data_IF_805205854080
#
_entry.id   IF_805205854080
#
_cell.length_a   1.000
_cell.length_b   1.000
_cell.length_c   1.000
_cell.angle_alpha   90.00
_cell.angle_beta   90.00
_cell.angle_gamma   90.00
#
_symmetry.space_group_name_H-M   'P 1'
#
loop_
_entity.id
_entity.type
_entity.pdbx_description
1 polymer ?
#
# COMPACT_ATOMS: atom_id res chain seq x y z
N UNK A 1 55.29 -34.85 13.81
CA UNK A 1 54.03 -35.17 13.25
C UNK A 1 53.21 -33.82 13.01
N UNK A 2 52.83 -33.36 11.94
CA UNK A 2 52.10 -32.30 11.42
C UNK A 2 50.52 -32.42 11.37
N UNK A 3 50.69 -31.98 12.56
CA UNK A 3 48.70 -32.02 12.50
C UNK A 3 47.92 -31.34 11.96
N UNK A 4 47.62 -31.49 10.38
CA UNK A 4 46.73 -30.28 9.67
C UNK A 4 45.46 -29.87 10.21
N UNK A 5 44.92 -28.60 10.11
CA UNK A 5 43.80 -28.04 10.54
C UNK A 5 42.98 -28.14 9.41
N UNK A 6 41.66 -29.28 9.61
CA UNK A 6 40.69 -29.57 9.41
C UNK A 6 39.54 -28.66 9.69
N UNK A 7 39.92 -27.68 9.92
CA UNK A 7 38.46 -26.54 10.86
C UNK A 7 37.76 -25.96 10.01
N UNK A 8 37.66 -25.23 8.91
CA UNK A 8 37.57 -24.21 8.60
C UNK A 8 36.41 -24.11 7.61
N UNK A 9 35.73 -25.31 6.59
CA UNK A 9 34.96 -25.77 5.74
C UNK A 9 33.60 -26.02 5.68
N UNK A 10 33.58 -27.31 7.17
CA UNK A 10 32.29 -27.03 8.18
C UNK A 10 31.54 -26.51 8.10
N UNK A 11 32.20 -25.22 8.90
CA UNK A 11 31.49 -23.81 9.49
C UNK A 11 30.58 -23.30 8.26
N UNK A 12 31.06 -22.93 7.33
CA UNK A 12 30.34 -21.91 6.35
C UNK A 12 29.27 -23.28 5.26
N UNK A 13 29.41 -23.89 5.50
CA UNK A 13 28.23 -24.97 4.84
C UNK A 13 27.10 -24.82 5.76
N UNK A 14 27.53 -25.24 7.30
CA UNK A 14 26.18 -24.69 7.98
C UNK A 14 26.04 -23.14 8.14
N UNK A 15 26.08 -22.51 7.88
CA UNK A 15 25.53 -20.85 7.48
C UNK A 15 25.20 -20.62 6.35
N UNK A 16 25.44 -21.59 5.31
CA UNK A 16 24.70 -21.48 4.09
C UNK A 16 23.29 -22.21 3.91
N UNK A 17 23.54 -22.97 4.68
CA UNK A 17 22.44 -24.19 4.68
C UNK A 17 21.29 -23.54 5.78
N UNK A 18 21.84 -22.43 6.83
CA UNK A 18 20.84 -21.84 7.23
C UNK A 18 20.22 -20.84 6.74
N UNK A 19 21.25 -20.02 6.10
CA UNK A 19 20.26 -19.10 5.15
C UNK A 19 19.65 -19.07 4.06
N UNK A 20 19.90 -20.64 3.28
CA UNK A 20 18.92 -20.93 1.89
C UNK A 20 17.34 -21.52 3.09
N UNK A 21 17.44 -21.83 4.25
CA UNK A 21 15.85 -22.64 5.13
C UNK A 21 15.55 -21.08 5.81
N UNK A 22 15.85 -20.14 6.12
CA UNK A 22 15.59 -18.97 6.20
C UNK A 22 15.19 -18.03 5.27
N UNK A 23 15.96 -18.19 3.76
CA UNK A 23 15.29 -17.69 2.82
C UNK A 23 14.38 -18.04 1.90
N UNK A 24 13.77 -19.27 2.17
CA UNK A 24 12.71 -20.25 1.58
C UNK A 24 11.61 -19.88 2.60
N UNK A 25 12.03 -19.99 4.10
CA UNK A 25 10.61 -19.85 4.78
C UNK A 25 9.81 -18.48 4.79
N UNK A 26 10.63 -17.33 4.43
CA UNK A 26 10.14 -15.98 4.22
C UNK A 26 9.25 -15.79 2.81
N UNK A 27 9.43 -16.73 1.78
CA UNK A 27 8.71 -16.61 0.94
C UNK A 27 7.32 -17.58 0.26
N UNK A 28 7.36 -18.59 1.62
CA UNK A 28 6.39 -19.43 1.27
C UNK A 28 4.80 -19.09 2.28
N UNK A 29 5.00 -17.63 2.77
CA UNK A 29 3.78 -17.50 3.72
C UNK A 29 3.18 -16.03 3.04
N UNK A 30 1.66 -15.97 2.65
CA UNK A 30 0.74 -14.73 2.32
C UNK A 30 0.57 -14.14 1.12
N UNK A 31 1.61 -14.05 -0.28
CA UNK A 31 0.96 -13.86 -1.23
C UNK A 31 -0.58 -12.93 -1.29
N UNK A 32 -1.34 -13.73 -1.06
CA UNK A 32 -2.65 -13.22 -1.08
C UNK A 32 -3.48 -12.21 0.29
N UNK A 33 -2.64 -11.78 0.89
CA UNK A 33 -2.53 -10.56 1.77
C UNK A 33 -2.53 -9.48 2.13
N UNK A 34 -1.42 -9.39 1.03
CA UNK A 34 -0.87 -7.98 1.27
C UNK A 34 -1.89 -6.97 0.20
N UNK A 35 -2.44 -6.01 0.97
CA UNK A 35 -3.14 -4.50 0.33
C UNK A 35 -1.50 -4.10 -0.49
N UNK A 36 -2.40 -4.16 -2.07
CA UNK A 36 -1.74 -3.16 -3.01
C UNK A 36 -2.43 -2.30 -3.51
N UNK A 37 -1.91 -1.04 -3.57
CA UNK A 37 -2.60 0.40 -3.71
C UNK A 37 -1.94 1.26 -4.96
N UNK A 38 -1.79 1.52 -6.21
CA UNK A 38 -0.57 2.07 -7.35
C UNK A 38 -1.71 2.79 -7.88
N UNK A 39 -1.42 4.20 -7.62
CA UNK A 39 -1.72 5.47 -8.44
C UNK A 39 -0.70 6.14 -9.40
N UNK A 40 -0.59 7.07 -10.81
CA UNK A 40 0.05 7.57 -11.55
C UNK A 40 0.80 8.69 -10.68
N UNK A 41 1.82 8.79 -10.85
CA UNK A 41 2.79 10.58 -10.10
C UNK A 41 1.91 11.30 -9.84
N UNK A 42 1.93 12.38 -8.66
CA UNK A 42 0.79 12.93 -8.14
C UNK A 42 -0.25 12.75 -7.65
N UNK A 43 -0.53 11.40 -7.59
CA UNK A 43 -1.65 10.86 -6.33
C UNK A 43 -1.31 9.60 -5.07
N UNK A 44 -1.56 9.05 -4.39
CA UNK A 44 -1.26 8.43 -3.36
C UNK A 44 -2.44 8.12 -3.27
N UNK A 45 -2.77 6.14 -2.88
CA UNK A 45 -3.83 5.90 -1.99
C UNK A 45 -3.23 5.86 -0.69
N UNK A 46 -3.69 6.71 0.14
CA UNK A 46 -3.43 6.57 2.08
C UNK A 46 -4.09 5.43 2.51
N UNK A 47 -5.33 4.77 2.48
CA UNK A 47 -5.57 3.98 3.07
C UNK A 47 -7.02 3.06 1.99
N UNK A 48 -7.44 2.00 1.96
CA UNK A 48 -8.31 1.67 1.00
C UNK A 48 -8.72 0.41 1.21
N UNK A 49 -9.97 -0.11 1.37
CA UNK A 49 -10.47 -1.74 1.32
C UNK A 49 -11.57 -1.81 0.59
N UNK A 50 -11.55 -3.24 0.74
CA UNK A 50 -12.43 -3.90 -0.14
C UNK A 50 -13.48 -4.92 0.55
N UNK A 51 -14.95 -4.46 1.16
CA UNK A 51 -15.68 -5.00 1.95
C UNK A 51 -15.98 -6.98 0.79
N UNK A 52 -16.49 -7.78 1.88
CA UNK A 52 -17.46 -8.93 1.31
C UNK A 52 -17.91 -8.99 0.65
N UNK A 53 -19.06 -7.66 0.19
CA UNK A 53 -19.80 -7.64 -0.56
C UNK A 53 -19.25 -7.07 -2.07
N UNK A 54 -17.82 -6.85 -2.10
CA UNK A 54 -16.98 -6.56 -3.43
C UNK A 54 -17.22 -4.74 -3.51
N UNK A 55 -17.80 -4.39 -2.60
CA UNK A 55 -17.50 -2.62 -2.78
C UNK A 55 -15.71 -2.25 -2.16
N UNK A 56 -15.50 -1.19 -2.75
CA UNK A 56 -14.08 -0.56 -2.47
C UNK A 56 -14.83 0.88 -1.55
N UNK A 57 -13.77 0.79 -0.56
CA UNK A 57 -13.42 2.27 0.01
C UNK A 57 -12.06 3.08 -0.40
N UNK A 58 -11.97 4.22 -1.10
CA UNK A 58 -10.86 4.58 -1.21
C UNK A 58 -10.72 5.93 -0.73
N UNK A 59 -9.11 5.91 0.00
CA UNK A 59 -9.02 7.20 0.42
C UNK A 59 -7.61 7.78 -0.03
N UNK A 60 -7.92 8.92 -1.16
CA UNK A 60 -6.75 9.34 -2.08
C UNK A 60 -6.68 10.61 -1.80
N UNK A 61 -4.97 10.43 -1.84
CA UNK A 61 -4.44 11.77 -1.61
C UNK A 61 -3.85 12.32 -3.06
N UNK A 62 -3.16 13.58 -2.98
CA UNK A 62 -2.65 14.50 -3.74
C UNK A 62 -1.22 14.75 -3.12
N UNK A 63 -0.23 14.57 -3.86
CA UNK A 63 1.12 14.86 -2.72
C UNK A 63 1.49 16.47 -3.03
N UNK A 64 0.98 17.07 -4.77
CA UNK A 64 1.35 18.50 -4.95
C UNK A 64 0.52 19.07 -5.85
N UNK A 65 0.62 20.39 -5.75
CA UNK A 65 0.13 20.77 -7.20
C UNK A 65 -1.57 21.54 -7.03
N UNK A 66 -2.85 21.68 -7.76
CA UNK A 66 -3.45 22.28 -7.21
C UNK A 66 -4.95 21.58 -7.21
N UNK A 67 -6.25 21.81 -6.06
CA UNK A 67 -6.56 20.58 -5.56
C UNK A 67 -7.92 20.51 -6.89
N UNK A 68 -8.22 19.40 -6.39
CA UNK A 68 -9.03 18.66 -7.40
C UNK A 68 -9.90 18.16 -6.97
N UNK A 69 -11.14 18.55 -7.94
CA UNK A 69 -12.63 17.62 -7.57
C UNK A 69 -13.03 16.44 -8.04
N UNK A 70 -13.06 15.21 -7.10
CA UNK A 70 -13.39 14.27 -8.00
C UNK A 70 -14.80 14.46 -8.70
N UNK A 71 -15.06 13.93 -9.67
CA UNK A 71 -16.32 14.15 -10.24
C UNK A 71 -17.11 12.89 -10.67
N UNK A 72 -15.95 11.31 -10.78
CA UNK A 72 -16.28 10.14 -11.61
C UNK A 72 -15.39 9.27 -10.97
N UNK A 73 -15.89 7.70 -10.86
CA UNK A 73 -14.89 6.69 -10.45
C UNK A 73 -15.94 5.38 -11.19
N UNK A 74 -14.78 4.67 -11.04
CA UNK A 74 -15.06 3.57 -12.14
C UNK A 74 -14.26 2.62 -11.99
N UNK A 75 -14.75 0.92 -12.05
CA UNK A 75 -13.77 0.01 -11.66
C UNK A 75 -14.14 -1.12 -12.70
N UNK A 76 -13.07 -2.06 -12.60
CA UNK A 76 -13.30 -3.38 -13.24
C UNK A 76 -12.25 -4.68 -12.71
N UNK A 77 -12.47 -5.49 -12.51
CA UNK A 77 -11.56 -6.82 -12.00
C UNK A 77 -10.93 -7.46 -13.41
N UNK A 78 -11.35 -7.06 -14.85
CA UNK A 78 -10.66 -7.19 -15.43
C UNK A 78 -9.58 -6.41 -15.77
N UNK A 79 -8.64 -7.19 -16.46
CA UNK A 79 -7.38 -6.34 -17.31
C UNK A 79 -7.27 -4.90 -18.18
N UNK A 80 -9.09 -4.76 -18.40
CA UNK A 80 -9.35 -3.76 -19.16
C UNK A 80 -9.78 -2.61 -18.46
N UNK A 81 -9.31 -1.80 -18.83
CA UNK A 81 -10.00 0.11 -18.68
C UNK A 81 -11.02 0.12 -17.90
N UNK A 82 -11.54 0.41 -16.66
CA UNK A 82 -12.97 0.58 -16.76
C UNK A 82 -13.71 1.92 -17.15
N UNK A 83 -15.04 2.04 -17.54
CA UNK A 83 -15.40 2.89 -17.27
C UNK A 83 -15.62 3.63 -16.20
N UNK A 84 -16.27 4.74 -16.11
CA UNK A 84 -17.08 5.46 -14.88
C UNK A 84 -18.18 5.27 -14.82
N UNK A 85 -18.37 4.80 -13.65
CA UNK A 85 -20.03 4.26 -12.91
C UNK A 85 -20.37 4.78 -11.85
N UNK A 86 -19.88 5.67 -11.35
CA UNK A 86 -20.44 6.30 -9.94
C UNK A 86 -19.74 7.78 -10.10
N UNK A 87 -20.88 8.76 -10.05
CA UNK A 87 -20.46 10.33 -9.48
C UNK A 87 -21.05 10.56 -8.22
N UNK A 88 -20.00 11.48 -7.71
CA UNK A 88 -19.97 11.52 -5.91
C UNK A 88 -20.79 12.72 -6.82
N UNK A 89 -22.06 13.38 -5.60
CA UNK A 89 -23.17 14.21 -5.67
C UNK A 89 -22.30 15.12 -5.53
N UNK A 90 -22.20 16.36 -6.00
CA UNK A 90 -21.14 17.65 -5.85
C UNK A 90 -19.63 17.46 -5.87
N UNK A 91 -19.41 15.83 -6.28
CA UNK A 91 -17.94 15.74 -6.53
C UNK A 91 -17.22 15.93 -5.26
N UNK A 92 -15.95 15.25 -4.87
CA UNK A 92 -15.20 15.06 -3.75
C UNK A 92 -14.11 15.94 -4.14
N UNK A 93 -13.57 17.04 -2.70
CA UNK A 93 -12.84 17.73 -2.80
C UNK A 93 -11.36 17.31 -2.21
N UNK A 94 -10.02 17.00 -3.05
CA UNK A 94 -9.05 16.64 -2.29
C UNK A 94 -8.11 18.02 -2.47
N UNK A 95 -7.98 18.88 -1.27
CA UNK A 95 -7.06 19.69 -1.29
C UNK A 95 -5.70 19.22 -1.39
N UNK A 96 -4.60 20.45 -2.30
CA UNK A 96 -2.62 19.79 -2.27
C UNK A 96 -2.26 19.35 -1.09
N UNK A 97 -1.52 18.42 -1.32
CA UNK A 97 -0.86 18.26 -0.11
C UNK A 97 -1.80 17.32 1.22
N UNK A 98 -3.19 17.21 0.80
CA UNK A 98 -4.05 16.14 1.74
C UNK A 98 -4.63 14.98 0.98
N UNK A 99 -5.36 14.36 1.36
CA UNK A 99 -6.38 13.31 1.30
C UNK A 99 -7.67 13.51 1.69
N UNK A 100 -8.37 12.52 0.81
CA UNK A 100 -10.40 12.59 1.32
C UNK A 100 -10.74 11.26 0.27
N UNK A 101 -11.43 10.83 1.92
CA UNK A 101 -12.12 9.31 1.16
C UNK A 101 -13.30 10.11 -0.04
N UNK A 102 -12.88 9.37 -1.06
CA UNK A 102 -13.48 9.51 -2.44
C UNK A 102 -14.86 8.39 -2.46
N UNK A 103 -14.83 7.43 -1.48
CA UNK A 103 -16.27 6.57 -1.75
C UNK A 103 -16.86 6.41 -0.32
N UNK A 104 -17.90 6.85 0.31
CA UNK A 104 -18.39 6.93 1.04
C UNK A 104 -19.83 5.92 1.37
N UNK A 105 -20.29 5.76 2.37
CA UNK A 105 -22.09 4.77 2.30
C UNK A 105 -22.97 5.21 1.18
N UNK A 106 -23.06 6.45 0.48
CA UNK A 106 -24.16 7.19 -0.20
C UNK A 106 -23.22 6.79 -1.62
N UNK A 107 -22.23 6.45 -1.98
CA UNK A 107 -21.24 6.40 -3.32
C UNK A 107 -20.26 5.17 -3.21
N UNK A 108 -21.06 4.01 -3.45
CA UNK A 108 -20.56 2.67 -3.56
C UNK A 108 -20.28 2.39 -4.80
N UNK A 109 -18.90 1.75 -4.99
CA UNK A 109 -17.98 1.36 -5.86
C UNK A 109 -18.20 -0.30 -6.22
N UNK A 110 -18.82 -1.00 -6.59
CA UNK A 110 -18.75 -2.34 -6.89
C UNK A 110 -17.79 -2.90 -7.66
N UNK A 111 -16.15 -3.60 -6.92
CA UNK A 111 -15.43 -4.00 -8.21
C UNK A 111 -15.14 -5.73 -7.91
N UNK A 112 -15.71 -6.37 -7.29
CA UNK A 112 -15.24 -7.59 -7.20
C UNK A 112 -16.83 -8.60 -7.31
N UNK A 113 -16.70 -9.26 -8.47
CA UNK A 113 -17.88 -9.80 -8.58
C UNK A 113 -17.60 -11.46 -7.43
N UNK A 114 -16.42 -12.08 -7.49
CA UNK A 114 -15.98 -13.23 -7.25
C UNK A 114 -15.68 -13.04 -5.22
N UNK A 115 -16.27 -13.63 -4.38
CA UNK A 115 -15.86 -13.05 -3.06
C UNK A 115 -15.64 -13.87 -1.93
N UNK A 116 -15.14 -15.19 -2.95
CA UNK A 116 -14.25 -15.99 -2.10
C UNK A 116 -12.78 -15.72 -2.35
N UNK A 117 -12.17 -15.09 -2.99
CA UNK A 117 -10.58 -14.84 -3.72
C UNK A 117 -10.26 -13.61 -3.21
N UNK A 118 -8.85 -12.88 -2.96
CA UNK A 118 -8.71 -11.74 -3.32
C UNK A 118 -8.31 -11.27 -4.44
N UNK A 119 -9.44 -9.78 -4.06
CA UNK A 119 -9.98 -9.24 -4.88
C UNK A 119 -8.62 -8.00 -5.54
N UNK A 120 -8.35 -7.96 -6.85
CA UNK A 120 -7.95 -7.43 -7.35
C UNK A 120 -8.44 -6.32 -8.84
N UNK A 121 -8.52 -4.93 -8.37
CA UNK A 121 -9.04 -4.43 -9.74
C UNK A 121 -8.17 -3.12 -9.93
N UNK A 122 -8.57 -2.45 -11.47
CA UNK A 122 -8.57 -1.25 -12.00
C UNK A 122 -9.29 -0.65 -11.56
N UNK A 123 -8.71 0.80 -10.96
CA UNK A 123 -9.96 1.92 -11.11
C UNK A 123 -9.59 2.91 -12.08
N UNK A 124 -10.70 3.86 -12.16
CA UNK A 124 -11.10 4.91 -13.11
C UNK A 124 -11.20 5.91 -12.76
N UNK A 125 -10.82 7.32 -12.33
CA UNK A 125 -10.96 8.28 -11.41
C UNK A 125 -10.86 9.50 -12.27
N UNK A 126 -12.48 10.02 -12.54
CA UNK A 126 -12.32 11.12 -13.52
C UNK A 126 -12.15 12.60 -12.24
N UNK A 127 -11.64 13.48 -12.27
CA UNK A 127 -11.35 14.97 -11.54
C UNK A 127 -11.36 15.70 -12.60
N UNK A 128 -11.20 17.03 -11.97
CA UNK A 128 -10.94 18.66 -12.38
C UNK A 128 -10.48 19.21 -11.73
N UNK A 129 -9.63 20.05 -11.93
CA UNK A 129 -8.82 21.00 -11.10
C UNK A 129 -10.09 22.25 -10.50
N UNK A 130 -10.21 22.37 -9.36
CA UNK A 130 -10.83 23.40 -8.82
C UNK A 130 -12.36 23.63 -9.47
N UNK A 131 -12.24 24.66 -10.42
CA UNK A 131 -14.01 24.79 -10.91
C UNK A 131 -13.31 24.54 -12.26
N UNK A 132 -12.82 24.41 -13.18
CA UNK A 132 -13.00 24.26 -14.38
C UNK A 132 -13.17 22.67 -14.61
N UNK A 133 -14.40 23.15 -16.10
CA UNK A 133 -15.34 22.28 -16.84
C UNK A 133 -14.14 21.14 -17.45
N UNK A 134 -13.17 20.89 -17.40
CA UNK A 134 -12.01 19.53 -18.22
C UNK A 134 -11.63 18.96 -17.53
N UNK A 135 -12.30 17.69 -17.49
CA UNK A 135 -12.48 16.43 -16.98
C UNK A 135 -11.10 15.40 -17.16
N UNK A 136 -10.09 15.29 -16.21
CA UNK A 136 -8.67 14.41 -16.07
C UNK A 136 -9.02 12.96 -15.80
N UNK A 137 -8.68 12.50 -16.36
CA UNK A 137 -8.71 10.46 -16.11
C UNK A 137 -7.65 10.20 -15.41
N UNK A 138 -7.35 9.76 -14.43
CA UNK A 138 -6.26 8.46 -14.12
C UNK A 138 -6.80 7.37 -14.06
N UNK A 139 -6.04 6.42 -13.81
CA UNK A 139 -5.52 5.07 -13.79
C UNK A 139 -5.04 4.25 -12.32
N UNK A 140 -5.82 3.57 -11.61
CA UNK A 140 -4.95 2.78 -10.54
C UNK A 140 -5.45 1.16 -10.69
N UNK A 141 -4.44 1.02 -9.92
CA UNK A 141 -4.52 -0.70 -9.54
C UNK A 141 -5.25 -1.12 -8.39
N UNK A 142 -5.79 -1.19 -7.45
CA UNK A 142 -6.24 -1.82 -6.06
C UNK A 142 -5.79 -3.28 -6.05
N UNK A 143 -5.29 -4.06 -5.03
CA UNK A 143 -5.93 -5.31 -4.99
C UNK A 143 -5.17 -5.54 -3.11
N UNK A 144 -5.96 -6.70 -2.85
CA UNK A 144 -5.63 -7.46 -1.30
C UNK A 144 -7.04 -8.15 -0.78
N UNK A 145 -7.37 -9.09 0.70
CA UNK A 145 -7.76 -9.51 0.93
C UNK A 145 -9.33 -8.98 1.12
N UNK A 146 -10.32 -9.66 1.11
CA UNK A 146 -11.72 -8.90 1.42
C UNK A 146 -12.01 -8.99 2.76
N UNK A 147 -12.04 -7.59 3.34
CA UNK A 147 -12.78 -7.22 4.94
C UNK A 147 -13.90 -7.19 5.00
N UNK A 148 -13.82 -7.72 6.64
CA UNK A 148 -15.55 -7.72 7.02
C UNK A 148 -15.78 -6.47 7.65
N UNK A 149 -15.25 -5.42 7.52
CA UNK A 149 -15.39 -3.98 8.16
C UNK A 149 -16.33 -3.57 7.26
N UNK A 150 -17.93 -2.97 7.67
CA UNK A 150 -18.92 -1.98 7.33
C UNK A 150 -18.67 -0.75 8.55
N UNK A 151 -18.68 -1.47 9.84
CA UNK A 151 -18.79 -0.56 10.96
C UNK A 151 -18.19 0.62 11.33
N UNK A 152 -17.04 0.60 11.44
CA UNK A 152 -15.67 1.69 12.08
C UNK A 152 -14.69 2.01 10.47
N UNK A 153 -15.05 2.49 9.78
CA UNK A 153 -14.01 3.07 8.92
C UNK A 153 -13.48 4.48 9.48
N UNK A 154 -12.58 4.38 10.53
CA UNK A 154 -12.16 5.32 11.64
C UNK A 154 -12.65 6.77 10.58
N UNK A 155 -13.78 7.20 11.54
CA UNK A 155 -13.43 9.21 10.88
C UNK A 155 -12.21 9.16 11.65
N UNK A 156 -11.30 9.51 10.48
CA UNK A 156 -9.84 9.84 11.31
C UNK A 156 -10.06 11.57 11.26
N UNK A 157 -10.27 11.40 12.76
CA UNK A 157 -10.48 12.96 13.17
C UNK A 157 -8.66 13.43 13.16
N UNK A 158 -8.95 14.64 11.71
CA UNK A 158 -7.70 14.68 11.21
C UNK A 158 -7.00 15.73 12.50
N UNK A 159 -6.32 15.35 13.22
CA UNK A 159 -5.82 15.61 14.29
C UNK A 159 -4.16 15.97 13.69
N UNK A 160 -4.36 17.08 13.33
CA UNK A 160 -2.94 17.84 11.72
C UNK A 160 -1.87 17.77 12.62
N UNK A 161 -1.16 17.08 13.73
CA UNK A 161 -0.27 17.35 14.42
C UNK A 161 0.48 16.56 14.65
N UNK A 162 0.44 15.43 14.74
CA UNK A 162 1.13 14.09 14.98
C UNK A 162 1.85 13.27 14.11
N UNK A 163 2.55 13.74 12.63
CA UNK A 163 3.24 12.37 11.59
C UNK A 163 4.63 13.43 11.88
N UNK A 164 5.83 13.53 12.24
CA UNK A 164 7.06 13.88 12.39
C UNK A 164 7.76 12.84 12.90
N UNK A 165 7.67 11.91 14.03
CA UNK A 165 8.45 11.43 14.60
C UNK A 165 8.46 9.65 14.57
N UNK A 166 7.92 8.70 13.40
CA UNK A 166 8.63 7.86 12.95
C UNK A 166 9.42 6.96 12.53
N UNK A 167 9.97 8.32 11.84
CA UNK A 167 11.23 7.90 10.66
C UNK A 167 12.43 7.82 11.17
N UNK A 168 12.69 8.42 12.27
CA UNK A 168 13.85 8.31 12.93
C UNK A 168 14.22 7.53 14.01
N UNK A 169 13.45 6.09 14.22
CA UNK A 169 13.40 5.13 14.76
C UNK A 169 14.46 3.72 14.20
N UNK A 170 14.37 4.15 13.11
CA UNK A 170 14.27 2.10 12.60
C UNK A 170 15.70 2.42 12.02
N UNK A 171 16.59 3.53 11.46
CA UNK A 171 17.97 3.87 10.54
C UNK A 171 18.91 3.79 12.20
N UNK A 172 18.72 4.21 13.31
CA UNK A 172 19.30 4.41 14.69
C UNK A 172 19.99 3.10 14.68
N UNK A 173 18.94 1.85 14.94
CA UNK A 173 19.06 0.79 15.24
C UNK A 173 20.00 0.16 14.56
N UNK A 174 19.89 0.13 13.34
CA UNK A 174 20.40 -0.86 12.34
C UNK A 174 21.77 -0.13 12.28
N UNK A 175 22.27 1.17 12.75
CA UNK A 175 23.95 1.91 12.55
C UNK A 175 24.44 1.26 13.81
N UNK A 176 23.69 0.81 15.12
CA UNK A 176 23.81 0.32 16.05
C UNK A 176 24.15 -0.54 16.32
N UNK A 177 23.52 -1.37 15.34
CA UNK A 177 23.98 -3.56 15.55
C UNK A 177 25.09 -3.72 14.15
N UNK A 178 25.21 -2.19 13.54
CA UNK A 178 27.14 -3.09 12.61
C UNK A 178 28.29 -2.41 13.54
N UNK A 179 27.82 -1.46 14.45
CA UNK A 179 29.08 -0.74 14.97
C UNK A 179 29.67 -2.24 16.19
N UNK A 180 28.40 -3.08 16.72
CA UNK A 180 28.82 -4.05 17.65
C UNK A 180 29.76 -5.09 17.26
N UNK A 181 29.15 -5.11 15.54
CA UNK A 181 29.96 -6.86 14.77
C UNK A 181 31.10 -6.32 14.90
N UNK A 182 31.72 -5.16 14.72
CA UNK A 182 32.90 -4.62 14.06
C UNK A 182 33.62 -4.43 15.23
N UNK A 183 33.22 -4.05 16.60
CA UNK A 183 33.88 -4.31 17.59
C UNK A 183 34.49 -5.62 18.11
N UNK A 184 33.50 -6.58 17.85
CA UNK A 184 34.28 -7.97 18.46
C UNK A 184 35.00 -8.61 17.30
N UNK A 185 35.27 -8.11 15.94
CA UNK A 185 36.10 -8.73 15.02
C UNK A 185 37.52 -8.18 14.93
N UNK A 186 37.59 -7.26 15.96
CA UNK A 186 39.40 -6.83 15.91
C UNK A 186 39.66 -7.07 17.09
N UNK A 187 39.72 -8.22 17.74
CA UNK A 187 41.04 -8.72 18.58
C UNK A 187 41.63 -9.65 17.65
N UNK A 188 42.68 -9.66 16.97
CA UNK A 188 43.78 -10.93 16.62
C UNK A 188 45.20 -10.02 16.87
#
# INVERSE_FOLDING_TARGET
MKVAPMGGSLRIFFVLSLLAVLSASSCASSLSSIKRCTFPAGFSCYDYYINRDGYVFLDLGQATGRDINITGLGCNTTNQTPGVTVHPAGGVRVYTGSHAQVLNSSTLLQCCENLDEPCRARLTIQYSYGSTPINHTIYGDIGGPLEDVYDNWPEQEIDSGAVYLQFAGATVAFVLMLGAIIATGFKR
#
